data_IF_843988749247
#
_entry.id   IF_843988749247
#
_cell.length_a   1.000
_cell.length_b   1.000
_cell.length_c   1.000
_cell.angle_alpha   90.00
_cell.angle_beta   90.00
_cell.angle_gamma   90.00
#
_symmetry.space_group_name_H-M   'P 1'
#
loop_
_entity.id
_entity.type
_entity.pdbx_description
1 polymer ?
#
# COMPACT_ATOMS: atom_id res chain seq x y z
N UNK A 1 6.23 -22.92 -28.27
CA UNK A 1 4.77 -22.43 -27.25
C UNK A 1 5.07 -20.77 -26.71
N UNK A 2 4.49 -20.19 -27.23
CA UNK A 2 4.50 -18.59 -26.56
C UNK A 2 4.32 -18.65 -24.62
N UNK A 3 6.07 -18.69 -24.69
CA UNK A 3 6.14 -18.99 -23.25
C UNK A 3 5.13 -17.88 -22.04
N UNK A 4 4.62 -16.30 -22.43
CA UNK A 4 4.18 -15.36 -22.11
C UNK A 4 2.69 -16.12 -22.16
N UNK A 5 1.67 -16.30 -23.22
CA UNK A 5 0.75 -16.92 -23.00
C UNK A 5 0.43 -18.05 -21.77
N UNK A 6 1.71 -19.20 -21.37
CA UNK A 6 1.62 -20.33 -20.97
C UNK A 6 1.84 -19.70 -19.17
N UNK A 7 2.31 -18.75 -19.29
CA UNK A 7 2.55 -18.05 -18.07
C UNK A 7 1.34 -17.39 -17.37
N UNK A 8 0.76 -16.49 -18.20
CA UNK A 8 -0.40 -16.06 -18.17
C UNK A 8 -1.36 -16.65 -17.53
N UNK A 9 -1.68 -18.27 -18.40
CA UNK A 9 -2.51 -18.97 -17.89
C UNK A 9 -2.51 -19.88 -16.79
N UNK A 10 -0.92 -19.63 -16.33
CA UNK A 10 -0.58 -20.50 -15.11
C UNK A 10 -1.26 -19.12 -14.01
N UNK A 11 -0.59 -18.29 -13.92
CA UNK A 11 -1.04 -17.47 -13.13
C UNK A 11 -2.32 -16.84 -13.04
N UNK A 12 -2.84 -17.22 -13.95
CA UNK A 12 -4.58 -16.84 -13.86
C UNK A 12 -5.37 -18.28 -13.06
N UNK A 13 -4.83 -19.65 -13.33
CA UNK A 13 -5.48 -20.71 -12.93
C UNK A 13 -4.83 -20.72 -11.23
N UNK A 14 -3.59 -19.99 -10.69
CA UNK A 14 -3.13 -19.82 -9.21
C UNK A 14 -3.92 -18.71 -8.61
N UNK A 15 -5.28 -18.41 -9.41
CA UNK A 15 -6.09 -17.53 -8.51
C UNK A 15 -5.49 -15.62 -8.83
N UNK A 16 -4.41 -15.73 -9.77
CA UNK A 16 -4.25 -14.46 -9.86
C UNK A 16 -4.86 -13.22 -10.68
N UNK A 17 -5.22 -12.05 -10.71
CA UNK A 17 -5.73 -11.08 -11.42
C UNK A 17 -4.54 -11.10 -12.70
N UNK A 18 -4.51 -11.32 -13.45
CA UNK A 18 -3.53 -10.94 -14.49
C UNK A 18 -4.23 -9.90 -15.59
N UNK A 19 -3.15 -9.01 -15.69
CA UNK A 19 -3.11 -8.03 -16.90
C UNK A 19 -2.36 -7.72 -17.86
N UNK A 20 -2.59 -7.91 -19.24
CA UNK A 20 -1.69 -7.99 -20.24
C UNK A 20 -1.21 -6.43 -20.35
N UNK A 21 -0.02 -5.99 -20.81
CA UNK A 21 0.65 -5.17 -20.48
C UNK A 21 1.66 -4.58 -21.96
N UNK A 22 1.44 -3.99 -22.53
CA UNK A 22 1.94 -3.25 -23.84
C UNK A 22 3.62 -3.87 -24.00
N UNK A 23 4.08 -4.31 -24.90
CA UNK A 23 5.79 -4.52 -25.38
C UNK A 23 6.67 -3.71 -25.06
N UNK A 24 7.69 -4.08 -23.88
CA UNK A 24 8.38 -3.21 -23.65
C UNK A 24 7.67 -2.20 -22.92
N UNK A 25 6.89 -1.57 -22.19
CA UNK A 25 6.38 -1.07 -21.47
C UNK A 25 5.77 -1.64 -20.12
N UNK A 26 5.37 -0.22 -19.12
CA UNK A 26 4.16 -0.60 -17.92
C UNK A 26 3.01 -0.70 -18.39
N UNK A 27 2.64 -0.19 -19.64
CA UNK A 27 0.92 0.52 -20.04
C UNK A 27 0.29 -0.75 -20.11
N UNK A 28 -0.64 -0.83 -19.49
CA UNK A 28 -1.77 -2.17 -19.55
C UNK A 28 -2.47 -1.67 -20.72
N UNK A 29 -2.41 -3.02 -21.60
CA UNK A 29 -3.14 -3.25 -22.94
C UNK A 29 -4.68 -2.96 -23.09
N UNK A 30 -5.28 -2.70 -22.03
CA UNK A 30 -7.00 -3.10 -21.70
C UNK A 30 -7.41 -2.34 -20.51
N UNK A 31 -8.02 -1.77 -20.77
CA UNK A 31 -9.02 -1.42 -18.68
C UNK A 31 -9.18 -2.21 -17.95
N UNK A 32 -8.20 -2.51 -16.93
CA UNK A 32 -8.12 -3.39 -15.99
C UNK A 32 -9.22 -2.91 -14.60
N UNK A 33 -9.13 -1.51 -14.25
CA UNK A 33 -9.24 -0.95 -12.94
C UNK A 33 -11.00 -1.53 -12.67
N UNK A 34 -11.23 -2.34 -11.40
CA UNK A 34 -12.42 -2.75 -10.87
C UNK A 34 -13.30 -3.72 -12.15
N UNK A 35 -12.35 -3.81 -12.79
CA UNK A 35 -12.62 -5.40 -13.71
C UNK A 35 -12.29 -6.90 -12.98
N UNK A 36 -13.60 -7.64 -13.26
CA UNK A 36 -13.17 -9.04 -12.68
C UNK A 36 -11.73 -9.56 -13.11
N UNK A 37 -11.86 -10.81 -12.10
CA UNK A 37 -10.57 -11.95 -13.20
C UNK A 37 -10.57 -12.15 -14.72
N UNK A 38 -9.80 -12.06 -15.72
CA UNK A 38 -9.72 -12.42 -17.26
C UNK A 38 -9.81 -14.00 -16.99
N UNK A 39 -10.63 -14.84 -17.38
CA UNK A 39 -11.59 -16.13 -18.18
C UNK A 39 -9.95 -16.61 -19.00
N UNK A 40 -9.37 -17.53 -18.79
CA UNK A 40 -8.52 -17.97 -20.09
C UNK A 40 -8.85 -17.93 -20.82
N UNK A 41 -9.99 -17.94 -21.80
CA UNK A 41 -10.47 -18.08 -22.89
C UNK A 41 -10.44 -16.17 -23.34
N UNK A 42 -10.70 -15.24 -22.62
CA UNK A 42 -10.09 -14.15 -22.66
C UNK A 42 -8.35 -13.64 -22.73
N UNK A 43 -7.92 -14.54 -21.79
CA UNK A 43 -6.26 -14.37 -22.06
C UNK A 43 -5.95 -15.38 -23.19
N UNK A 44 -6.52 -16.28 -23.72
CA UNK A 44 -6.14 -16.84 -24.70
C UNK A 44 -6.33 -16.26 -26.45
N UNK A 45 -7.84 -15.45 -25.82
CA UNK A 45 -7.94 -14.58 -27.40
C UNK A 45 -7.29 -13.40 -27.39
N UNK A 46 -7.01 -12.58 -26.08
CA UNK A 46 -5.46 -11.54 -25.77
C UNK A 46 -4.29 -11.93 -26.71
N UNK A 47 -3.46 -12.88 -26.13
CA UNK A 47 -2.55 -13.51 -26.41
C UNK A 47 -2.51 -14.13 -27.74
N UNK A 48 -3.81 -14.06 -28.50
CA UNK A 48 -3.53 -15.08 -29.83
C UNK A 48 -3.55 -13.36 -31.05
N UNK A 49 -4.09 -11.90 -30.11
CA UNK A 49 -4.11 -10.93 -31.08
C UNK A 49 -3.02 -10.74 -30.98
N UNK A 50 -1.94 -10.30 -29.62
CA UNK A 50 -0.61 -9.76 -29.66
C UNK A 50 0.27 -11.09 -28.54
N UNK A 51 1.08 -11.78 -29.05
CA UNK A 51 1.84 -13.28 -28.35
C UNK A 51 2.75 -11.89 -27.58
N UNK A 52 3.04 -11.07 -28.30
CA UNK A 52 3.97 -10.10 -27.53
C UNK A 52 3.69 -9.34 -25.69
N UNK A 53 2.65 -9.47 -25.52
CA UNK A 53 1.86 -8.43 -24.50
C UNK A 53 2.88 -9.57 -23.03
N UNK A 54 3.24 -8.71 -22.42
CA UNK A 54 3.80 -9.12 -20.78
C UNK A 54 2.73 -9.04 -19.93
N UNK A 55 3.29 -9.61 -19.21
CA UNK A 55 1.93 -9.98 -17.53
C UNK A 55 2.08 -8.98 -16.84
N UNK A 56 1.37 -8.64 -16.42
CA UNK A 56 1.17 -8.06 -14.81
C UNK A 56 0.30 -8.74 -14.10
N UNK A 57 0.05 -8.77 -12.05
CA UNK A 57 -0.84 -9.60 -11.41
C UNK A 57 -1.20 -8.03 -10.89
N UNK A 58 -2.51 -7.48 -10.86
CA UNK A 58 -3.36 -6.90 -10.13
C UNK A 58 -3.37 -7.62 -8.15
N UNK A 59 -2.70 -6.17 -7.35
CA UNK A 59 -2.79 -6.67 -6.37
C UNK A 59 -4.64 -6.71 -5.50
N UNK A 60 -5.12 -7.66 -6.22
CA UNK A 60 -6.49 -8.24 -5.28
C UNK A 60 -6.21 -8.78 -4.25
N UNK A 61 -5.37 -9.38 -4.39
CA UNK A 61 -5.65 -10.62 -3.10
C UNK A 61 -4.26 -10.87 -2.43
N UNK A 62 -3.64 -10.40 -2.92
CA UNK A 62 -1.95 -10.20 -2.33
C UNK A 62 -1.14 -8.62 -2.59
N UNK A 63 -0.21 -8.29 -1.88
CA UNK A 63 0.11 -7.24 -1.72
C UNK A 63 2.02 -7.25 -2.22
N UNK A 64 2.57 -6.33 -2.72
CA UNK A 64 4.20 -6.55 -3.39
C UNK A 64 4.77 -5.56 -2.27
N UNK A 65 5.92 -6.25 -1.93
CA UNK A 65 7.13 -4.85 -1.58
C UNK A 65 8.06 -4.64 -2.75
N UNK A 66 8.07 -3.68 -3.32
CA UNK A 66 8.85 -3.33 -4.48
C UNK A 66 10.18 -2.72 -3.72
N UNK A 67 11.42 -2.76 -4.22
CA UNK A 67 12.77 -2.56 -3.75
C UNK A 67 13.02 -2.03 -4.95
N UNK A 68 13.77 -1.08 -4.79
CA UNK A 68 14.43 -0.30 -6.03
C UNK A 68 15.85 -0.49 -6.04
N UNK A 69 16.29 -0.98 -6.85
CA UNK A 69 17.76 -0.56 -7.08
C UNK A 69 18.18 0.50 -7.31
N UNK A 70 19.45 0.77 -7.07
CA UNK A 70 20.32 2.57 -7.38
C UNK A 70 19.55 2.85 -9.01
N UNK A 71 20.04 1.62 -9.68
CA UNK A 71 19.74 1.51 -11.03
C UNK A 71 18.34 2.21 -11.80
N UNK A 72 17.50 1.93 -11.25
CA UNK A 72 16.11 2.43 -11.06
C UNK A 72 15.95 3.61 -10.79
N UNK A 73 16.39 3.78 -9.82
CA UNK A 73 16.22 5.51 -9.23
C UNK A 73 17.09 6.62 -9.49
N UNK A 74 18.17 6.63 -10.60
CA UNK A 74 18.96 7.36 -11.13
C UNK A 74 20.31 7.78 -10.00
N UNK A 75 19.79 7.24 -9.26
CA UNK A 75 20.89 7.97 -7.64
C UNK A 75 21.50 6.71 -6.72
N UNK A 76 22.69 6.60 -6.52
CA UNK A 76 22.90 6.00 -5.52
C UNK A 76 22.90 6.05 -4.09
N UNK A 77 22.37 7.23 -4.20
CA UNK A 77 21.73 7.61 -2.49
C UNK A 77 20.36 6.56 -2.17
N UNK A 78 19.58 6.53 -3.06
CA UNK A 78 18.57 5.55 -3.12
C UNK A 78 18.21 4.29 -3.64
N UNK A 79 18.87 3.44 -2.27
CA UNK A 79 18.90 1.83 -2.55
C UNK A 79 18.01 1.47 -1.61
N UNK A 80 17.11 0.47 -2.36
CA UNK A 80 15.80 -0.05 -1.55
C UNK A 80 16.68 -1.60 -0.44
N UNK A 81 17.65 -2.48 -1.02
CA UNK A 81 18.17 -3.07 -0.60
C UNK A 81 19.10 -2.76 0.84
N UNK A 82 19.14 -1.25 0.92
CA UNK A 82 19.59 -1.14 2.09
C UNK A 82 18.89 -0.36 3.28
N UNK A 83 18.03 0.28 2.60
CA UNK A 83 16.12 0.19 3.68
C UNK A 83 15.68 -0.76 3.63
N UNK A 84 15.58 -2.26 3.05
CA UNK A 84 14.73 -3.45 3.53
C UNK A 84 15.78 -4.02 4.86
N UNK A 85 16.99 -3.81 5.03
CA UNK A 85 18.14 -4.05 5.81
C UNK A 85 17.91 -3.75 7.30
N UNK A 86 17.00 -2.35 7.37
CA UNK A 86 16.31 -2.36 8.22
C UNK A 86 15.17 -2.01 9.25
N UNK A 87 14.68 -3.28 8.19
CA UNK A 87 13.49 -3.85 8.56
C UNK A 87 13.70 -5.11 9.27
N UNK A 88 13.28 -5.61 10.30
CA UNK A 88 14.03 -6.75 10.99
C UNK A 88 13.44 -7.80 10.35
N UNK A 89 14.59 -8.83 10.83
CA UNK A 89 14.79 -10.20 9.53
C UNK A 89 13.48 -10.99 9.94
N UNK A 90 13.08 -10.75 10.85
CA UNK A 90 12.16 -12.09 11.93
C UNK A 90 10.45 -11.59 11.50
N UNK A 91 10.79 -10.70 10.89
CA UNK A 91 9.13 -9.94 10.48
C UNK A 91 8.61 -10.95 8.75
N UNK A 92 10.20 -10.98 8.45
CA UNK A 92 10.01 -11.89 6.92
C UNK A 92 9.95 -13.48 6.94
N UNK A 93 8.89 -13.76 6.30
CA UNK A 93 8.68 -15.17 6.18
C UNK A 93 8.97 -15.35 4.83
N UNK A 94 9.95 -16.20 4.12
CA UNK A 94 10.46 -16.65 3.24
C UNK A 94 8.90 -17.07 2.37
N UNK A 95 9.06 -16.56 0.86
CA UNK A 95 7.74 -16.25 0.37
C UNK A 95 8.16 -15.85 -1.28
N UNK A 96 7.71 -16.16 -2.17
CA UNK A 96 8.22 -15.90 -3.76
C UNK A 96 8.66 -14.75 -3.86
N UNK A 97 10.08 -14.81 -4.61
CA UNK A 97 10.53 -13.49 -5.00
C UNK A 97 10.84 -13.44 -6.17
N UNK A 98 10.59 -12.06 -7.00
CA UNK A 98 11.55 -11.83 -7.97
C UNK A 98 12.40 -11.02 -7.87
N UNK A 99 13.35 -10.89 -9.10
CA UNK A 99 14.10 -9.63 -9.92
C UNK A 99 13.85 -9.14 -10.58
N UNK A 100 13.30 -7.97 -10.68
CA UNK A 100 12.68 -6.67 -11.80
C UNK A 100 14.09 -6.24 -12.61
N UNK A 101 13.29 -6.01 -13.97
CA UNK A 101 14.43 -5.82 -14.99
C UNK A 101 15.13 -4.62 -14.98
N UNK A 102 14.99 -3.89 -13.78
CA UNK A 102 15.71 -2.64 -13.17
C UNK A 102 16.60 -3.26 -11.78
N UNK A 103 16.66 -4.18 -11.59
CA UNK A 103 17.77 -4.75 -10.78
C UNK A 103 17.36 -4.82 -9.62
N UNK A 104 15.74 -4.58 -9.37
CA UNK A 104 15.18 -4.20 -8.25
C UNK A 104 15.11 -5.74 -7.80
N UNK A 105 13.97 -5.90 -6.66
CA UNK A 105 12.87 -7.24 -6.21
C UNK A 105 11.76 -6.83 -6.08
N UNK A 106 11.11 -7.61 -6.12
CA UNK A 106 9.65 -7.97 -5.67
C UNK A 106 9.61 -8.81 -4.67
N UNK A 107 8.96 -8.79 -3.36
CA UNK A 107 8.88 -9.75 -2.78
C UNK A 107 6.50 -9.86 -2.69
N UNK A 108 6.32 -10.94 -2.62
CA UNK A 108 4.76 -11.31 -2.54
C UNK A 108 4.30 -11.66 -1.49
N UNK A 109 3.61 -11.34 -1.03
CA UNK A 109 2.27 -11.74 -0.04
C UNK A 109 1.02 -11.94 -0.05
N UNK A 110 0.30 -12.94 0.36
CA UNK A 110 -1.00 -12.58 0.27
C UNK A 110 -1.53 -12.13 1.88
N UNK A 111 -3.04 -11.04 1.10
CA UNK A 111 -3.15 -10.08 2.46
C UNK A 111 -4.05 -11.48 3.72
N UNK A 112 -3.57 -11.58 4.66
CA UNK A 112 -4.27 -11.72 5.62
C UNK A 112 -5.64 -11.22 6.07
N UNK A 113 -6.71 -11.90 6.44
CA UNK A 113 -8.46 -11.28 6.65
C UNK A 113 -8.37 -10.62 7.23
N UNK A 114 -7.78 -9.61 8.17
CA UNK A 114 -7.80 -8.76 8.80
C UNK A 114 -6.78 -7.47 8.11
N UNK A 115 -6.20 -7.78 6.85
CA UNK A 115 -5.47 -6.77 5.96
C UNK A 115 -5.39 -5.19 6.41
N UNK A 116 -5.24 -4.83 7.07
CA UNK A 116 -5.10 -3.57 7.54
C UNK A 116 -3.92 -1.66 7.34
N UNK A 117 -3.52 -2.47 6.21
CA UNK A 117 -2.26 -1.34 5.37
C UNK A 117 -3.35 -0.41 5.11
N UNK A 118 -2.84 0.91 5.53
CA UNK A 118 -3.49 2.17 5.00
C UNK A 118 -2.72 3.40 4.86
N UNK A 119 -2.20 4.11 3.89
CA UNK A 119 -3.20 3.64 2.51
C UNK A 119 -2.23 2.58 2.09
N UNK A 120 -3.10 2.23 1.26
CA UNK A 120 -2.81 0.68 0.61
C UNK A 120 -1.96 1.05 -0.88
N UNK A 121 -1.52 1.97 -0.63
CA UNK A 121 -0.51 1.97 -1.63
C UNK A 121 0.24 3.64 -0.96
N UNK A 122 1.80 2.74 -0.28
CA UNK A 122 2.69 3.54 -0.11
C UNK A 122 4.13 3.66 -0.72
N UNK A 123 4.11 5.13 -1.61
CA UNK A 123 5.15 5.40 -2.13
C UNK A 123 6.51 5.64 -1.35
N UNK A 124 7.13 5.58 -1.54
CA UNK A 124 8.62 5.89 -0.52
C UNK A 124 8.56 5.64 0.46
N UNK A 125 7.59 4.62 1.39
CA UNK A 125 7.65 3.65 2.48
C UNK A 125 9.28 4.01 3.60
N UNK A 126 10.55 3.69 2.74
CA UNK A 126 11.78 3.35 2.88
C UNK A 126 12.28 4.04 1.66
N UNK A 127 13.24 4.66 1.68
CA UNK A 127 14.06 5.51 0.37
C UNK A 127 13.89 3.91 -0.10
N UNK A 128 13.26 4.05 -1.54
CA UNK A 128 13.46 2.80 -2.97
C UNK A 128 12.91 1.64 -1.83
N UNK A 129 11.79 2.08 -1.21
CA UNK A 129 10.54 0.99 -0.67
C UNK A 129 9.61 1.17 -1.21
N UNK A 130 8.78 0.61 -1.82
CA UNK A 130 7.13 1.11 -2.29
C UNK A 130 6.30 -0.49 -2.24
N UNK A 131 4.78 0.16 -1.48
CA UNK A 131 4.16 -1.43 -0.92
C UNK A 131 2.66 -0.69 -2.02
N UNK A 132 2.84 -1.77 -2.84
CA UNK A 132 1.52 -1.87 -3.68
C UNK A 132 0.59 -2.88 -3.06
N UNK A 133 -0.81 -2.52 -2.42
CA UNK A 133 -1.37 -3.37 -2.00
C UNK A 133 -3.21 -2.98 -2.60
N UNK A 134 -3.04 -1.78 -3.07
CA UNK A 134 -4.51 -1.33 -3.67
C UNK A 134 -5.07 -1.83 -4.26
N UNK A 135 -6.37 -3.04 -4.64
CA UNK A 135 -6.85 -3.81 -5.75
C UNK A 135 -6.80 -3.11 -7.10
N UNK A 136 -6.61 -2.20 -7.44
CA UNK A 136 -6.44 -1.47 -9.04
C UNK A 136 -4.95 -1.08 -8.68
N UNK A 137 -4.21 -0.93 -7.84
CA UNK A 137 -2.60 -1.23 -8.49
C UNK A 137 -2.17 -2.87 -9.10
N UNK A 138 -0.94 -2.83 -9.91
CA UNK A 138 -0.50 -3.83 -10.41
C UNK A 138 1.17 -4.20 -10.27
N UNK A 139 1.69 -4.94 -10.64
CA UNK A 139 3.17 -4.94 -10.67
C UNK A 139 3.68 -6.14 -11.86
N UNK A 140 4.49 -5.83 -12.60
CA UNK A 140 4.64 -6.95 -13.56
C UNK A 140 5.68 -7.61 -13.11
N UNK A 141 5.65 -9.15 -13.82
CA UNK A 141 5.65 -10.76 -12.80
C UNK A 141 6.58 -11.11 -14.69
N UNK A 142 7.30 -12.23 -13.65
CA UNK A 142 8.73 -12.77 -15.03
C UNK A 142 7.36 -13.70 -15.84
N UNK A 143 7.50 -13.77 -17.13
CA UNK A 143 8.71 -13.28 -17.51
C UNK A 143 8.89 -12.10 -18.63
N UNK A 144 8.23 -11.63 -18.04
CA UNK A 144 7.86 -10.10 -18.38
C UNK A 144 9.36 -9.23 -18.83
N UNK A 145 9.62 -8.47 -20.04
CA UNK A 145 10.49 -7.59 -20.50
C UNK A 145 10.74 -6.62 -20.47
N UNK A 146 11.13 -5.64 -20.33
CA UNK A 146 10.94 -3.92 -20.34
C UNK A 146 11.99 -3.76 -21.67
N UNK A 147 11.33 -2.14 -22.06
CA UNK A 147 11.98 -1.79 -23.05
C UNK A 147 13.66 -1.47 -22.40
N UNK A 148 14.45 -1.70 -21.71
CA UNK A 148 15.71 -2.23 -21.38
C UNK A 148 16.25 -3.50 -22.10
N UNK A 149 15.35 -4.07 -22.55
CA UNK A 149 15.61 -5.45 -22.85
C UNK A 149 15.71 -6.59 -21.70
N UNK A 150 15.86 -6.37 -20.68
CA UNK A 150 15.86 -7.07 -19.52
C UNK A 150 14.33 -7.64 -19.40
N UNK A 151 14.43 -8.95 -18.43
CA UNK A 151 13.66 -9.54 -17.88
C UNK A 151 13.18 -9.66 -16.55
N UNK A 152 11.89 -9.58 -16.06
CA UNK A 152 11.74 -10.08 -14.70
C UNK A 152 12.01 -11.57 -14.78
N UNK A 153 12.74 -11.73 -13.71
CA UNK A 153 12.92 -13.35 -13.55
C UNK A 153 12.64 -13.74 -11.58
N UNK A 154 12.70 -15.27 -11.60
CA UNK A 154 11.99 -15.64 -10.43
C UNK A 154 13.86 -15.68 -9.64
N UNK A 155 13.32 -15.07 -8.96
CA UNK A 155 15.12 -15.60 -7.79
C UNK A 155 14.34 -16.48 -6.81
N UNK A 156 13.14 -16.66 -6.28
CA UNK A 156 13.18 -17.84 -5.11
C UNK A 156 11.29 -18.21 -5.16
N UNK A 157 11.28 -19.32 -6.17
CA UNK A 157 10.19 -20.33 -6.11
C UNK A 157 9.88 -20.75 -5.22
N UNK A 158 9.32 -20.35 -4.13
CA UNK A 158 8.45 -20.44 -3.03
C UNK A 158 7.42 -20.16 -3.42
N UNK A 159 6.32 -21.18 -2.91
CA UNK A 159 4.63 -20.54 -2.31
C UNK A 159 4.82 -19.46 -1.89
N UNK A 160 3.56 -18.27 -2.32
CA UNK A 160 3.25 -17.14 -1.66
C UNK A 160 2.62 -17.55 -0.43
N UNK A 161 2.81 -16.61 0.54
CA UNK A 161 2.79 -16.81 1.91
C UNK A 161 2.03 -15.79 2.47
N UNK A 162 0.88 -16.32 3.34
CA UNK A 162 0.09 -15.32 3.95
C UNK A 162 1.13 -14.59 4.90
N UNK A 163 1.02 -12.66 4.90
CA UNK A 163 1.39 -11.94 5.35
C UNK A 163 1.60 -11.99 7.16
N UNK A 164 2.83 -11.86 7.97
CA UNK A 164 2.84 -12.01 8.54
C UNK A 164 2.15 -10.97 9.46
N UNK A 165 1.15 -10.57 10.76
CA UNK A 165 0.80 -9.63 11.11
C UNK A 165 2.37 -8.86 11.50
N UNK A 166 2.74 -9.18 12.72
CA UNK A 166 3.78 -8.31 12.98
C UNK A 166 4.50 -7.18 11.68
N UNK A 167 4.14 -8.10 10.46
CA UNK A 167 5.50 -7.25 9.42
C UNK A 167 4.44 -6.13 8.65
N UNK A 168 3.09 -6.54 8.76
CA UNK A 168 2.05 -5.81 8.38
C UNK A 168 2.05 -4.11 9.56
N UNK A 169 2.38 -4.74 10.62
CA UNK A 169 2.21 -3.43 11.82
C UNK A 169 2.95 -2.64 11.92
N UNK A 170 4.49 -3.50 11.40
CA UNK A 170 5.64 -2.52 11.18
C UNK A 170 5.36 -1.46 10.23
N UNK A 171 4.77 -2.46 9.08
CA UNK A 171 5.09 -1.26 7.70
C UNK A 171 4.37 -0.46 7.78
N UNK A 172 2.92 -0.31 8.65
CA UNK A 172 2.23 0.85 8.96
C UNK A 172 2.62 1.72 10.14
N UNK A 173 3.85 1.10 10.85
CA UNK A 173 4.38 2.04 11.71
C UNK A 173 5.14 2.99 11.47
N UNK A 174 6.22 2.63 10.47
CA UNK A 174 6.81 2.96 9.78
C UNK A 174 6.00 4.23 8.73
N UNK A 175 5.28 4.01 8.43
CA UNK A 175 4.50 5.47 7.27
C UNK A 175 4.05 6.26 8.32
N UNK A 176 3.13 5.84 9.34
CA UNK A 176 2.57 6.71 10.36
C UNK A 176 4.04 7.50 10.76
N UNK A 177 5.01 7.16 11.65
CA UNK A 177 5.75 8.18 12.04
C UNK A 177 6.23 8.52 10.86
N UNK A 178 6.63 8.17 9.30
CA UNK A 178 7.05 9.34 8.74
C UNK A 178 6.17 10.45 8.06
N UNK A 179 5.10 10.15 8.36
CA UNK A 179 4.14 11.24 8.28
C UNK A 179 4.01 12.46 9.55
N UNK A 180 4.11 11.43 10.54
CA UNK A 180 4.07 12.27 11.74
C UNK A 180 5.15 13.06 12.00
N UNK A 181 6.20 12.80 11.63
CA UNK A 181 7.56 13.98 11.27
C UNK A 181 7.66 15.05 10.00
N UNK A 182 6.21 15.01 8.90
CA UNK A 182 6.00 15.73 8.12
C UNK A 182 5.40 16.61 8.75
N UNK A 183 4.18 15.73 9.28
CA UNK A 183 3.32 17.24 9.33
C UNK A 183 4.33 18.00 10.67
N UNK A 184 4.95 17.35 11.39
CA UNK A 184 5.53 18.58 12.51
C UNK A 184 6.39 19.56 11.26
N UNK A 185 7.26 19.41 10.83
CA UNK A 185 8.45 19.54 10.18
C UNK A 185 7.54 20.56 8.58
N UNK A 186 6.04 20.73 8.43
CA UNK A 186 5.85 21.59 7.71
C UNK A 186 4.04 22.25 8.59
N UNK A 187 4.16 22.23 9.73
CA UNK A 187 3.29 22.84 10.61
C UNK A 187 4.10 24.14 11.49
N UNK A 188 4.08 24.93 10.62
CA UNK A 188 3.91 26.04 11.17
C UNK A 188 2.76 26.68 12.32
N UNK A 189 3.22 26.22 13.08
CA UNK A 189 1.89 26.42 14.18
C UNK A 189 1.00 27.66 13.65
N UNK A 190 -0.23 28.05 13.74
CA UNK A 190 -0.50 29.53 13.12
C UNK A 190 0.05 30.14 14.73
N UNK A 191 1.04 31.40 14.31
CA UNK A 191 1.34 32.28 15.67
C UNK A 191 -0.22 32.47 16.11
N UNK A 192 0.09 32.56 17.67
CA UNK A 192 -1.01 33.22 18.51
C UNK A 192 -1.91 34.54 18.62
N UNK A 193 -1.50 35.17 17.10
CA UNK A 193 -2.42 35.84 16.68
C UNK A 193 -3.33 35.88 15.30
N UNK A 194 -3.37 34.57 14.50
CA UNK A 194 -4.23 34.21 13.24
C UNK A 194 -5.52 34.34 14.06
N UNK A 195 -6.45 35.61 13.83
CA UNK A 195 -8.22 34.95 13.78
C UNK A 195 -8.47 34.16 13.18
N UNK A 196 -7.64 32.90 12.91
CA UNK A 196 -8.27 31.85 12.14
C UNK A 196 -9.06 31.23 12.70
N UNK A 197 -10.48 31.57 11.86
CA UNK A 197 -11.77 31.39 12.84
C UNK A 197 -12.06 30.06 12.04
N UNK A 198 -12.03 28.66 12.42
CA UNK A 198 -12.98 27.58 11.61
C UNK A 198 -14.20 27.61 11.01
N UNK A 199 -14.55 27.95 10.08
CA UNK A 199 -15.45 28.07 9.06
C UNK A 199 -16.20 27.30 9.10
N UNK A 200 -15.82 25.96 8.98
CA UNK A 200 -16.39 24.55 8.74
C UNK A 200 -16.91 23.48 9.99
N UNK A 201 -18.24 23.48 10.22
CA UNK A 201 -18.39 22.25 11.17
C UNK A 201 -17.66 21.49 11.75
N UNK A 202 -17.38 20.74 10.52
CA UNK A 202 -16.00 19.68 11.12
C UNK A 202 -15.13 20.14 11.63
N UNK A 203 -14.30 21.20 10.90
CA UNK A 203 -12.93 21.72 11.82
C UNK A 203 -13.28 22.58 13.42
N UNK A 204 -14.62 22.64 13.92
CA UNK A 204 -14.99 23.51 15.31
C UNK A 204 -15.14 21.85 15.67
N UNK A 205 -15.70 20.94 15.01
CA UNK A 205 -15.26 19.58 16.08
C UNK A 205 -13.97 19.03 16.46
N UNK A 206 -13.47 19.01 15.37
CA UNK A 206 -11.77 18.48 15.62
C UNK A 206 -10.70 19.49 16.17
N UNK A 207 -11.38 20.91 16.97
CA UNK A 207 -10.64 22.04 17.53
C UNK A 207 -11.14 21.41 18.79
N UNK A 208 -12.07 21.01 19.42
CA UNK A 208 -12.62 20.45 19.95
C UNK A 208 -12.49 19.48 20.98
N UNK A 209 -11.98 18.42 20.14
CA UNK A 209 -11.67 17.25 20.81
C UNK A 209 -10.22 17.38 20.65
N UNK A 210 -9.23 17.95 20.22
CA UNK A 210 -7.93 18.11 20.58
C UNK A 210 -7.64 19.44 21.42
N UNK A 211 -8.32 20.17 21.78
CA UNK A 211 -8.33 20.91 23.01
C UNK A 211 -8.58 20.52 24.48
N UNK A 212 -7.83 21.22 25.17
CA UNK A 212 -7.24 20.38 26.67
C UNK A 212 -8.66 20.47 27.14
N UNK A 213 -9.19 19.67 28.19
CA UNK A 213 -9.95 19.99 29.29
C UNK A 213 -9.44 19.93 30.78
N UNK A 214 -10.52 20.29 31.19
CA UNK A 214 -10.11 20.65 32.84
C UNK A 214 -10.30 19.00 33.59
N UNK A 215 -9.59 19.01 34.73
CA UNK A 215 -10.09 17.98 35.81
C UNK A 215 -11.33 18.33 36.26
N UNK A 216 -11.71 16.81 36.56
CA UNK A 216 -13.54 17.04 37.13
C UNK A 216 -14.70 17.39 36.42
N UNK A 217 -14.65 17.46 34.88
CA UNK A 217 -15.35 17.86 34.40
C UNK A 217 -15.25 16.59 32.99
N UNK A 218 -14.77 15.35 33.14
CA UNK A 218 -14.54 14.54 32.53
C UNK A 218 -16.14 13.56 31.76
N UNK A 219 -16.95 13.37 33.03
CA UNK A 219 -18.23 12.72 32.43
C UNK A 219 -18.76 13.60 31.46
N UNK A 220 -19.09 14.87 31.86
CA UNK A 220 -19.81 15.45 31.11
C UNK A 220 -19.11 15.86 29.64
N UNK A 221 -17.78 16.10 29.57
CA UNK A 221 -16.71 16.54 28.44
C UNK A 221 -16.91 15.33 27.11
N UNK A 222 -17.31 13.78 28.37
CA UNK A 222 -17.25 12.71 27.26
C UNK A 222 -18.72 12.59 26.80
N UNK A 223 -20.09 13.26 27.64
CA UNK A 223 -20.76 12.69 26.98
C UNK A 223 -21.17 13.87 25.40
N UNK A 224 -20.88 15.26 25.84
CA UNK A 224 -20.49 16.11 25.05
C UNK A 224 -20.37 15.91 23.73
N UNK A 225 -18.68 15.20 23.77
CA UNK A 225 -18.10 14.71 22.34
C UNK A 225 -18.88 13.57 21.89
N UNK A 226 -19.53 12.55 22.29
CA UNK A 226 -20.42 11.20 21.85
C UNK A 226 -21.45 12.32 21.28
N UNK A 227 -22.24 13.08 21.72
CA UNK A 227 -23.03 13.52 21.49
C UNK A 227 -23.02 14.24 19.92
N UNK A 228 -21.62 15.05 19.82
CA UNK A 228 -21.17 15.42 18.59
C UNK A 228 -20.82 15.12 17.83
N UNK A 229 -20.01 13.76 17.68
CA UNK A 229 -19.90 12.81 16.64
C UNK A 229 -21.01 12.41 16.37
N UNK A 230 -21.76 11.44 16.99
CA UNK A 230 -22.99 10.93 16.58
C UNK A 230 -23.95 11.57 15.76
N UNK A 231 -23.94 12.87 15.79
CA UNK A 231 -24.92 14.24 14.93
C UNK A 231 -23.69 14.27 13.36
N UNK A 232 -22.44 14.07 13.99
CA UNK A 232 -21.17 13.96 12.63
C UNK A 232 -21.51 13.09 12.22
N UNK A 233 -22.54 11.74 12.02
CA UNK A 233 -22.62 10.77 11.67
C UNK A 233 -20.82 9.60 11.85
N UNK A 234 -20.64 9.76 13.32
CA UNK A 234 -19.60 8.63 13.13
C UNK A 234 -20.14 7.51 14.10
N UNK A 235 -19.48 6.17 13.37
CA UNK A 235 -20.18 4.83 13.73
C UNK A 235 -19.16 5.30 15.62
N UNK A 236 -20.34 4.07 16.27
CA UNK A 236 -20.07 3.35 17.40
C UNK A 236 -18.75 3.41 17.75
N UNK A 237 -17.58 2.37 17.28
CA UNK A 237 -16.62 2.15 16.89
C UNK A 237 -15.78 3.19 16.79
N UNK A 238 -15.26 4.25 15.89
CA UNK A 238 -15.21 5.43 15.89
C UNK A 238 -15.31 6.27 17.37
N UNK A 239 -16.13 6.17 17.57
CA UNK A 239 -16.71 7.01 18.67
C UNK A 239 -16.03 7.01 20.16
N UNK A 240 -15.95 5.66 20.12
CA UNK A 240 -15.10 4.66 21.14
C UNK A 240 -13.69 5.19 21.36
N UNK A 241 -13.08 5.08 19.75
CA UNK A 241 -11.39 4.86 19.71
C UNK A 241 -11.09 6.38 19.95
N UNK A 242 -11.85 7.79 19.48
CA UNK A 242 -11.96 9.10 19.66
C UNK A 242 -11.95 9.63 21.13
N UNK A 243 -12.82 8.55 21.93
CA UNK A 243 -13.36 9.17 23.21
C UNK A 243 -12.05 8.79 24.28
N UNK A 244 -11.61 7.11 23.81
CA UNK A 244 -10.84 6.60 24.71
C UNK A 244 -9.36 7.61 24.71
N UNK A 245 -8.72 7.94 23.35
CA UNK A 245 -7.61 8.53 22.90
C UNK A 245 -7.82 10.53 24.18
N UNK A 246 -9.00 10.97 23.87
CA UNK A 246 -9.26 11.93 24.62
C UNK A 246 -9.15 12.10 25.91
N UNK A 247 -9.82 10.85 26.35
CA UNK A 247 -10.23 10.53 28.14
C UNK A 247 -8.34 9.91 28.57
N UNK A 248 -7.34 9.43 27.58
CA UNK A 248 -6.37 8.94 28.05
C UNK A 248 -5.62 10.49 27.91
N UNK A 249 -5.38 11.75 26.93
CA UNK A 249 -4.82 12.42 26.77
C UNK A 249 -5.07 13.69 28.20
N UNK A 250 -5.85 13.67 28.77
CA UNK A 250 -6.69 14.54 29.52
C UNK A 250 -6.93 14.24 30.65
N UNK A 251 -7.50 13.08 31.31
CA UNK A 251 -7.66 12.53 32.30
C UNK A 251 -7.16 11.53 32.84
#
# INVERSE_FOLDING_TARGET
MNNLLNAALDYQKRGFYVVPIEPHSKRPAIPFKNQPALTQNEIKGLWSKNPNYNIALRTVNHFVIDIDSPAHTGSSAINGFNSLKTIPRELFIKTYAEKTASGGMHLYYYKPKNFNLHPLQMLDLLPGIDIKAHPNNYSLVAPSTQGNGKDYTIIRDEPIVIAPYGLIDYLQKIYDQSKGLQATSNYKAPMANSNFVATYWTGKLINEIAQSYEAGNRNNTIAYLTGKLLRAGADGEAILIILHDVNRRFF
#
